data_IF_821687791037
#
_entry.id   IF_821687791037
#
_cell.length_a   1.000
_cell.length_b   1.000
_cell.length_c   1.000
_cell.angle_alpha   90.00
_cell.angle_beta   90.00
_cell.angle_gamma   90.00
#
_symmetry.space_group_name_H-M   'P 1'
#
loop_
_entity.id
_entity.type
_entity.pdbx_description
1 polymer ?
#
# COMPACT_ATOMS: atom_id res chain seq x y z
N UNK A 1 -5.63 -5.35 -12.61
CA UNK A 1 -5.13 -6.02 -11.72
C UNK A 1 -5.64 -5.13 -10.68
N UNK A 2 -6.72 -6.17 -9.66
CA UNK A 2 -7.23 -6.25 -8.56
C UNK A 2 -8.64 -6.98 -8.67
N UNK A 3 -8.61 -6.69 -7.45
CA UNK A 3 -9.83 -8.39 -6.54
C UNK A 3 -11.04 -8.32 -7.42
N UNK A 4 -11.50 -6.86 -7.72
CA UNK A 4 -12.88 -6.75 -8.27
C UNK A 4 -12.92 -6.53 -9.74
N UNK A 5 -13.80 -7.20 -10.59
CA UNK A 5 -14.45 -7.24 -11.29
C UNK A 5 -14.98 -5.55 -11.86
N UNK A 6 -14.48 -5.07 -13.04
CA UNK A 6 -14.21 -3.62 -13.73
C UNK A 6 -13.71 -2.51 -12.72
N UNK A 7 -12.77 -2.87 -11.59
CA UNK A 7 -11.84 -2.06 -11.12
C UNK A 7 -10.73 -1.49 -12.36
N UNK A 8 -10.55 -0.57 -12.17
CA UNK A 8 -9.40 0.48 -13.14
C UNK A 8 -8.46 1.04 -12.16
N UNK A 9 -7.15 0.45 -12.21
CA UNK A 9 -5.94 0.56 -11.39
C UNK A 9 -5.80 2.57 -11.43
N UNK A 10 -6.05 3.15 -10.05
CA UNK A 10 -5.33 4.36 -9.78
C UNK A 10 -6.44 5.13 -9.78
N UNK A 11 -7.80 4.63 -10.18
CA UNK A 11 -9.54 5.25 -10.30
C UNK A 11 -10.17 4.57 -9.12
N UNK A 12 -11.20 5.50 -8.70
CA UNK A 12 -12.25 5.58 -8.19
C UNK A 12 -13.29 5.60 -8.95
N UNK A 13 -14.33 4.85 -9.06
CA UNK A 13 -15.28 4.56 -9.93
C UNK A 13 -16.63 4.37 -9.16
N UNK A 14 -18.40 4.10 -9.81
CA UNK A 14 -19.31 3.26 -9.46
C UNK A 14 -19.72 2.63 -9.92
N UNK A 15 -19.84 1.48 -9.75
CA UNK A 15 -20.41 -0.04 -10.41
C UNK A 15 -21.53 -0.19 -9.91
N UNK A 16 -22.61 -0.23 -10.62
CA UNK A 16 -23.94 -0.60 -10.05
C UNK A 16 -24.75 -0.31 -8.65
N UNK A 17 -24.05 1.00 -8.60
CA UNK A 17 -24.03 1.73 -7.41
C UNK A 17 -23.39 1.85 -6.04
N UNK A 18 -22.30 0.94 -6.05
CA UNK A 18 -21.22 0.89 -5.79
C UNK A 18 -20.21 1.57 -5.37
N UNK A 19 -19.19 2.64 -4.64
CA UNK A 19 -18.30 3.23 -4.73
C UNK A 19 -17.38 2.47 -4.72
N UNK A 20 -16.41 1.94 -6.16
CA UNK A 20 -15.26 0.89 -5.78
C UNK A 20 -13.77 1.62 -6.31
N UNK A 21 -13.24 1.68 -5.34
CA UNK A 21 -11.91 2.26 -5.18
C UNK A 21 -10.71 1.44 -5.61
N UNK A 22 -9.99 1.77 -6.37
CA UNK A 22 -8.81 0.85 -6.95
C UNK A 22 -7.21 1.75 -6.84
N UNK A 23 -6.84 2.57 -5.66
CA UNK A 23 -5.58 3.18 -5.74
C UNK A 23 -4.70 2.32 -5.27
N UNK A 24 -3.41 2.56 -6.43
CA UNK A 24 -2.38 1.65 -5.73
C UNK A 24 -1.67 2.76 -4.58
N UNK A 25 -0.36 2.34 -4.18
CA UNK A 25 0.57 3.10 -3.34
C UNK A 25 -0.46 3.24 -1.86
N UNK A 26 -1.26 2.76 -1.14
CA UNK A 26 -2.15 3.14 -0.13
C UNK A 26 -1.11 3.51 0.76
N UNK A 27 0.02 3.22 1.15
CA UNK A 27 1.16 4.02 2.01
C UNK A 27 1.22 5.61 1.65
N UNK A 28 1.14 5.83 0.51
CA UNK A 28 1.46 7.52 0.20
C UNK A 28 0.17 8.25 0.74
N UNK A 29 -0.96 7.38 1.31
CA UNK A 29 -1.76 8.27 2.55
C UNK A 29 -1.59 8.61 3.06
N UNK A 30 -0.63 7.99 3.99
CA UNK A 30 -0.20 8.56 5.26
C UNK A 30 1.63 8.28 5.24
N UNK A 31 2.23 9.05 4.24
CA UNK A 31 3.56 9.07 4.06
C UNK A 31 4.67 9.13 4.86
N UNK A 32 3.78 10.10 6.41
CA UNK A 32 4.96 10.19 7.20
C UNK A 32 5.40 8.41 7.61
N UNK A 33 4.22 7.97 8.27
CA UNK A 33 3.99 7.04 9.09
C UNK A 33 4.63 5.62 8.19
N UNK A 34 4.25 5.48 6.93
CA UNK A 34 4.47 4.57 5.94
C UNK A 34 5.79 4.88 5.97
N UNK A 35 6.88 6.43 5.84
CA UNK A 35 8.05 5.80 6.15
C UNK A 35 8.84 5.55 7.13
N UNK A 36 8.40 6.01 8.29
CA UNK A 36 8.78 5.35 9.72
C UNK A 36 9.23 3.85 9.59
N UNK A 37 7.23 3.48 9.32
CA UNK A 37 7.30 1.90 9.54
C UNK A 37 8.19 1.31 8.65
N UNK A 38 8.57 1.81 7.55
CA UNK A 38 9.37 0.89 6.38
C UNK A 38 11.42 1.02 6.80
N UNK A 39 11.58 2.44 7.71
CA UNK A 39 12.70 2.61 8.15
C UNK A 39 13.23 1.72 9.03
N UNK A 40 11.90 1.32 10.53
CA UNK A 40 12.20 0.48 11.86
C UNK A 40 12.16 -1.04 10.75
N UNK A 41 11.53 -1.28 10.03
CA UNK A 41 11.41 -2.73 9.46
C UNK A 41 12.76 -3.18 8.37
N UNK A 42 13.42 -1.74 7.54
CA UNK A 42 14.72 -2.29 7.30
C UNK A 42 15.51 -2.03 8.57
N UNK A 43 15.80 -1.56 9.63
CA UNK A 43 16.96 -1.44 10.11
C UNK A 43 16.71 -2.94 11.37
N UNK A 44 15.36 -3.54 11.55
CA UNK A 44 15.16 -4.79 12.02
C UNK A 44 15.68 -6.00 11.16
N UNK A 45 15.55 -5.72 9.83
CA UNK A 45 16.37 -6.89 8.86
C UNK A 45 17.74 -6.42 8.97
N UNK A 46 18.36 -5.37 8.80
CA UNK A 46 19.63 -5.47 8.89
C UNK A 46 20.72 -6.01 10.36
N UNK A 47 19.83 -5.19 11.80
CA UNK A 47 20.18 -5.97 12.91
C UNK A 47 20.52 -7.48 12.70
N UNK A 48 19.41 -8.26 12.39
CA UNK A 48 19.43 -9.77 11.78
C UNK A 48 20.48 -10.42 11.13
N UNK A 49 20.55 -9.48 10.32
CA UNK A 49 21.55 -9.85 9.53
C UNK A 49 23.19 -9.42 9.82
N UNK A 50 23.56 -8.86 10.75
CA UNK A 50 24.87 -8.51 11.51
C UNK A 50 24.52 -9.57 12.30
N UNK A 51 23.99 -10.39 13.12
CA UNK A 51 24.46 -11.04 13.99
C UNK A 51 24.10 -12.56 13.66
N UNK A 52 24.85 -13.19 12.47
CA UNK A 52 25.43 -13.92 11.39
C UNK A 52 26.67 -14.15 11.36
#
# INVERSE_FOLDING_TARGET
GGNVEGAQHDQTLILGGVQVCNVSGYPKAHPAQASQLWSEATMRFLEERNEV
#
